data_IF_987940049917
#
_entry.id   IF_987940049917
#
_cell.length_a   1.000
_cell.length_b   1.000
_cell.length_c   1.000
_cell.angle_alpha   90.00
_cell.angle_beta   90.00
_cell.angle_gamma   90.00
#
_symmetry.space_group_name_H-M   'P 1'
#
loop_
_entity.id
_entity.type
_entity.pdbx_description
1 polymer ?
#
# COMPACT_ATOMS: atom_id res chain seq x y z
N UNK A 1 -40.43 37.42 -4.17
CA UNK A 1 -39.22 36.52 -5.06
C UNK A 1 -39.33 35.16 -3.94
N UNK A 2 -40.22 34.14 -4.72
CA UNK A 2 -39.85 33.36 -3.90
C UNK A 2 -39.05 32.41 -4.30
N UNK A 3 -38.09 32.11 -3.46
CA UNK A 3 -36.91 31.21 -3.58
C UNK A 3 -37.06 29.92 -3.04
N UNK A 4 -37.82 28.95 -4.41
CA UNK A 4 -38.34 27.82 -4.60
C UNK A 4 -37.30 26.95 -3.95
N UNK A 5 -36.70 26.49 -2.80
CA UNK A 5 -36.41 25.51 -1.93
C UNK A 5 -36.57 23.41 -2.62
N UNK A 6 -37.78 23.86 -3.90
CA UNK A 6 -37.89 22.64 -4.20
C UNK A 6 -37.10 22.05 -5.35
N UNK A 7 -35.80 22.31 -5.43
CA UNK A 7 -35.34 21.81 -6.53
C UNK A 7 -33.94 20.92 -6.36
N UNK A 8 -33.60 21.36 -5.08
CA UNK A 8 -32.77 20.27 -4.47
C UNK A 8 -33.40 18.77 -4.16
N UNK A 9 -32.31 17.83 -4.71
CA UNK A 9 -33.31 16.43 -4.81
C UNK A 9 -32.68 16.36 -3.01
N UNK A 10 -33.64 15.13 -2.83
CA UNK A 10 -33.55 15.32 -1.60
C UNK A 10 -32.00 14.30 -1.35
N UNK A 11 -31.56 15.06 -0.33
CA UNK A 11 -29.72 14.47 -0.43
C UNK A 11 -30.02 12.87 -0.20
N UNK A 12 -30.69 12.34 0.31
CA UNK A 12 -31.06 10.69 0.40
C UNK A 12 -30.57 9.96 -1.17
N UNK A 13 -31.18 10.63 -2.09
CA UNK A 13 -31.02 9.83 -3.18
C UNK A 13 -29.64 10.55 -4.35
N UNK A 14 -28.76 10.70 -3.59
CA UNK A 14 -27.38 11.28 -4.49
C UNK A 14 -26.63 10.09 -4.19
N UNK A 15 -26.47 9.06 -5.23
CA UNK A 15 -25.66 8.05 -4.65
C UNK A 15 -24.23 8.21 -4.83
N UNK A 16 -23.47 9.47 -6.05
CA UNK A 16 -22.43 9.43 -6.37
C UNK A 16 -21.76 10.84 -6.14
N UNK A 17 -20.59 10.96 -5.71
CA UNK A 17 -19.29 12.17 -5.53
C UNK A 17 -19.98 13.50 -6.38
N UNK A 18 -19.60 13.38 -7.55
CA UNK A 18 -19.21 13.88 -8.24
C UNK A 18 -20.82 14.94 -8.44
N UNK A 19 -22.43 14.20 -8.40
CA UNK A 19 -23.54 14.85 -7.84
C UNK A 19 -23.88 15.63 -6.62
N UNK A 20 -22.68 14.99 -5.68
CA UNK A 20 -23.03 15.96 -4.29
C UNK A 20 -22.26 17.21 -4.32
N UNK A 21 -20.82 16.60 -5.15
CA UNK A 21 -20.02 18.07 -5.32
C UNK A 21 -20.94 19.33 -6.21
N UNK A 22 -21.32 19.04 -6.98
CA UNK A 22 -22.67 20.09 -7.77
C UNK A 22 -23.74 20.63 -6.60
N UNK A 23 -24.31 19.54 -5.98
CA UNK A 23 -25.16 20.00 -4.78
C UNK A 23 -24.17 21.11 -3.13
N UNK A 24 -23.09 20.44 -2.97
CA UNK A 24 -22.18 21.49 -2.34
C UNK A 24 -21.87 22.80 -2.71
N UNK A 25 -21.75 22.71 -4.15
CA UNK A 25 -21.70 24.17 -4.57
C UNK A 25 -22.82 25.25 -4.51
N UNK A 26 -23.80 24.76 -4.67
CA UNK A 26 -25.01 24.85 -4.66
C UNK A 26 -25.85 25.73 -3.42
N UNK A 27 -25.36 24.98 -2.43
CA UNK A 27 -25.53 24.91 -1.26
C UNK A 27 -24.97 26.33 -0.49
N UNK A 28 -23.27 25.98 -1.01
CA UNK A 28 -22.88 27.10 -0.55
C UNK A 28 -22.91 28.57 -1.07
N UNK A 29 -23.63 28.68 -2.45
CA UNK A 29 -23.79 29.88 -3.14
C UNK A 29 -25.11 30.04 -2.66
N UNK A 30 -26.10 29.52 -2.31
CA UNK A 30 -27.59 29.76 -1.41
C UNK A 30 -27.32 30.17 -0.24
N UNK A 31 -26.46 29.30 0.51
CA UNK A 31 -26.24 30.04 1.93
C UNK A 31 -25.34 31.28 1.97
N UNK A 32 -24.53 31.84 0.60
CA UNK A 32 -24.22 33.33 1.24
C UNK A 32 -25.20 34.13 0.68
N UNK A 33 -25.93 33.74 -0.39
CA UNK A 33 -26.82 34.66 -0.60
C UNK A 33 -27.70 34.74 0.17
N UNK A 34 -28.72 33.68 0.87
CA UNK A 34 -28.79 33.97 2.47
C UNK A 34 -29.07 34.91 3.59
N UNK A 35 -27.14 34.52 3.64
CA UNK A 35 -26.56 35.33 4.78
C UNK A 35 -26.76 37.20 4.50
N UNK A 36 -26.95 36.97 2.81
CA UNK A 36 -26.96 38.53 2.74
C UNK A 36 -28.81 38.93 2.98
N UNK A 37 -29.61 38.30 3.20
CA UNK A 37 -31.12 38.44 3.41
C UNK A 37 -31.49 38.44 5.71
N UNK A 38 -30.25 38.22 6.17
CA UNK A 38 -29.62 38.07 7.69
C UNK A 38 -30.43 36.59 7.83
N UNK A 39 -30.39 35.60 6.88
CA UNK A 39 -30.85 34.29 7.29
C UNK A 39 -29.42 33.46 7.24
N UNK A 40 -29.17 32.89 7.96
CA UNK A 40 -28.47 32.13 8.32
C UNK A 40 -28.64 30.42 8.45
N UNK A 41 -28.44 29.92 7.38
CA UNK A 41 -29.22 28.08 7.21
C UNK A 41 -28.00 27.61 6.87
N UNK A 42 -26.37 28.10 7.09
CA UNK A 42 -25.22 27.39 7.29
C UNK A 42 -25.31 26.09 7.83
N UNK A 43 -25.52 26.04 8.64
CA UNK A 43 -25.57 24.74 10.30
C UNK A 43 -26.84 23.83 9.61
N UNK A 44 -27.33 24.21 9.46
CA UNK A 44 -28.33 23.05 9.18
C UNK A 44 -28.22 22.30 7.55
N UNK A 45 -27.67 23.36 6.88
CA UNK A 45 -26.98 22.37 5.16
C UNK A 45 -25.59 21.93 5.54
N UNK A 46 -25.05 21.94 6.11
CA UNK A 46 -23.65 21.30 6.98
C UNK A 46 -23.76 20.23 6.84
N UNK A 47 -24.78 20.32 8.29
CA UNK A 47 -25.02 18.77 8.99
C UNK A 47 -25.57 17.80 8.15
N UNK A 48 -26.54 18.16 6.87
CA UNK A 48 -26.95 17.53 6.18
C UNK A 48 -26.04 17.13 4.93
N UNK A 49 -24.81 17.38 4.76
CA UNK A 49 -23.84 17.16 3.41
C UNK A 49 -23.17 16.47 4.48
N UNK A 50 -22.48 16.79 5.73
CA UNK A 50 -21.60 15.75 6.60
C UNK A 50 -22.48 14.27 6.45
N UNK A 51 -23.50 14.65 7.01
CA UNK A 51 -24.39 13.37 7.05
C UNK A 51 -24.32 12.59 6.03
N UNK A 52 -24.07 13.16 4.70
CA UNK A 52 -24.48 11.90 3.35
C UNK A 52 -22.73 11.71 2.93
N UNK A 53 -21.70 12.64 2.95
CA UNK A 53 -20.63 12.64 2.91
C UNK A 53 -19.91 11.31 3.63
N UNK A 54 -20.57 11.18 5.07
CA UNK A 54 -20.62 10.25 6.02
C UNK A 54 -20.98 8.92 5.40
N UNK A 55 -22.26 9.08 4.98
CA UNK A 55 -22.76 7.60 4.11
C UNK A 55 -21.96 7.09 3.41
N UNK A 56 -21.76 8.09 2.18
CA UNK A 56 -21.53 7.74 1.16
C UNK A 56 -19.89 6.94 1.19
N UNK A 57 -19.15 7.05 1.85
CA UNK A 57 -17.95 7.05 2.26
C UNK A 57 -18.06 5.80 3.19
N UNK A 58 -19.20 5.60 4.12
CA UNK A 58 -19.40 4.36 4.82
C UNK A 58 -19.75 3.11 4.15
N UNK A 59 -20.47 3.26 3.02
CA UNK A 59 -21.16 2.18 2.33
C UNK A 59 -19.59 1.95 1.56
N UNK A 60 -18.89 2.52 0.49
CA UNK A 60 -17.72 2.13 -0.01
C UNK A 60 -16.70 1.45 0.24
N UNK A 61 -16.48 2.03 2.02
CA UNK A 61 -15.63 1.40 2.64
C UNK A 61 -16.22 -0.14 3.18
N UNK A 62 -17.50 -0.60 3.03
CA UNK A 62 -18.53 -1.44 3.87
C UNK A 62 -18.21 -2.40 2.68
N UNK A 63 -18.31 -2.10 1.28
CA UNK A 63 -18.17 -2.69 0.51
C UNK A 63 -16.76 -3.21 -0.08
N UNK A 64 -15.82 -2.60 0.82
CA UNK A 64 -14.18 -2.77 0.30
C UNK A 64 -14.04 -4.28 1.64
N UNK A 65 -14.77 -3.32 2.41
CA UNK A 65 -14.61 -4.85 3.53
C UNK A 65 -14.99 -6.38 2.96
N UNK A 66 -16.15 -6.08 2.49
CA UNK A 66 -17.00 -7.43 2.15
C UNK A 66 -16.58 -8.45 0.89
N UNK A 67 -15.44 -7.27 0.43
CA UNK A 67 -14.73 -7.56 -1.09
C UNK A 67 -13.18 -8.34 -0.25
N UNK A 68 -12.83 -7.69 0.26
CA UNK A 68 -11.88 -8.22 1.41
C UNK A 68 -11.69 -9.67 1.89
N UNK A 69 -13.09 -9.82 2.52
CA UNK A 69 -13.37 -10.69 3.75
C UNK A 69 -14.14 -11.93 2.75
N UNK A 70 -14.34 -11.84 1.72
CA UNK A 70 -14.70 -12.92 0.48
C UNK A 70 -13.74 -13.30 -0.30
N UNK A 71 -12.52 -12.59 -0.51
CA UNK A 71 -11.46 -12.92 -1.24
C UNK A 71 -10.38 -13.98 0.04
N UNK A 72 -10.27 -13.27 1.35
CA UNK A 72 -9.45 -13.52 1.97
C UNK A 72 -10.08 -15.26 2.15
N UNK A 73 -11.25 -15.23 2.43
CA UNK A 73 -12.24 -16.72 2.67
C UNK A 73 -11.78 -17.71 2.17
N UNK A 74 -11.77 -17.52 0.55
CA UNK A 74 -10.84 -18.47 -0.55
C UNK A 74 -9.36 -18.39 -0.64
N UNK A 75 -8.64 -17.20 -0.23
CA UNK A 75 -7.28 -17.18 -0.03
C UNK A 75 -6.09 -18.49 0.12
N UNK A 76 -5.63 -18.83 -0.36
CA UNK A 76 -4.51 -20.25 -0.10
C UNK A 76 -2.97 -19.68 0.28
N UNK A 77 -2.46 -19.82 1.29
CA UNK A 77 -0.95 -19.95 1.81
C UNK A 77 -0.33 -20.90 1.02
N UNK A 78 -0.73 -21.46 0.13
CA UNK A 78 0.21 -22.51 -0.57
C UNK A 78 1.09 -22.26 -1.86
N UNK A 79 2.16 -22.36 -1.48
CA UNK A 79 2.91 -21.97 -2.57
C UNK A 79 2.35 -22.53 -4.31
N UNK A 80 1.69 -22.03 -4.96
CA UNK A 80 1.38 -21.56 -6.36
C UNK A 80 2.81 -22.39 -7.27
N UNK A 81 2.88 -23.49 -7.93
CA UNK A 81 3.82 -23.63 -8.92
C UNK A 81 4.01 -22.94 -10.21
N UNK A 82 3.28 -22.35 -10.47
CA UNK A 82 3.98 -21.54 -11.50
C UNK A 82 4.08 -19.95 -10.64
N UNK A 83 4.11 -19.20 -9.70
CA UNK A 83 4.37 -17.86 -9.38
C UNK A 83 5.28 -18.31 -8.35
N UNK A 84 6.30 -17.96 -8.86
CA UNK A 84 8.34 -17.10 -8.56
C UNK A 84 7.96 -16.29 -7.70
N UNK A 85 7.43 -16.41 -6.53
CA UNK A 85 7.28 -15.28 -5.78
C UNK A 85 8.67 -13.99 -5.64
N UNK A 86 9.06 -13.50 -6.52
CA UNK A 86 10.22 -12.99 -6.90
C UNK A 86 10.22 -11.68 -5.88
N UNK A 87 11.21 -11.63 -4.93
CA UNK A 87 11.43 -10.45 -3.73
C UNK A 87 11.91 -9.31 -4.27
N UNK A 88 12.31 -9.76 -5.79
CA UNK A 88 12.88 -8.92 -6.65
C UNK A 88 12.15 -8.18 -7.70
N UNK A 89 11.32 -7.48 -7.35
CA UNK A 89 10.67 -6.35 -8.34
C UNK A 89 11.39 -5.53 -7.42
N UNK A 90 12.02 -4.77 -8.13
CA UNK A 90 12.97 -4.20 -8.36
C UNK A 90 11.97 -2.53 -7.13
N UNK A 91 12.24 -1.82 -5.81
CA UNK A 91 11.88 -1.04 -5.65
C UNK A 91 12.38 -0.27 -6.20
N UNK A 92 11.50 0.75 -7.24
CA UNK A 92 11.91 1.55 -8.05
C UNK A 92 12.45 2.81 -7.22
N UNK A 93 13.87 3.11 -7.42
CA UNK A 93 14.82 4.57 -6.74
C UNK A 93 13.45 5.53 -6.65
N UNK A 94 13.13 6.63 -5.71
CA UNK A 94 12.26 7.68 -6.10
C UNK A 94 13.00 8.84 -6.78
N UNK A 95 12.90 8.52 -7.92
CA UNK A 95 12.80 9.67 -9.21
C UNK A 95 11.93 11.08 -8.39
N UNK A 96 12.87 12.04 -7.93
CA UNK A 96 12.47 13.38 -7.96
C UNK A 96 11.61 13.69 -9.11
N UNK A 97 10.40 13.96 -8.83
CA UNK A 97 9.68 14.41 -9.58
C UNK A 97 8.31 14.67 -9.37
N UNK A 98 8.07 16.02 -8.91
CA UNK A 98 6.82 16.42 -8.42
C UNK A 98 5.19 16.29 -8.70
N UNK A 99 5.19 14.54 -8.65
CA UNK A 99 4.17 13.99 -8.81
C UNK A 99 3.83 12.98 -7.46
N UNK A 100 3.42 12.95 -7.00
CA UNK A 100 3.37 12.00 -5.69
C UNK A 100 2.70 10.87 -6.54
N UNK A 101 3.08 9.58 -7.08
CA UNK A 101 2.57 8.91 -7.80
C UNK A 101 1.68 7.69 -7.01
N UNK A 102 0.11 8.47 -6.97
CA UNK A 102 -0.85 7.56 -6.40
C UNK A 102 -1.36 6.50 -7.18
N UNK A 103 -0.55 6.08 -7.98
CA UNK A 103 -0.41 4.34 -8.86
C UNK A 103 -0.35 3.41 -7.55
N UNK A 104 -1.22 2.72 -6.99
CA UNK A 104 -1.18 1.35 -6.60
C UNK A 104 0.42 0.68 -6.86
N UNK A 105 0.68 0.42 -5.94
CA UNK A 105 1.88 -0.49 -6.13
C UNK A 105 1.52 -1.64 -6.93
N UNK A 106 2.37 -1.90 -7.68
CA UNK A 106 2.35 -3.35 -8.76
C UNK A 106 2.64 -4.87 -7.87
N UNK A 107 3.36 -4.37 -6.58
CA UNK A 107 3.08 -5.34 -5.63
C UNK A 107 2.22 -6.21 -5.04
N UNK A 108 1.21 -5.28 -4.99
CA UNK A 108 -0.36 -5.74 -4.20
C UNK A 108 -0.95 -6.67 -5.89
N UNK A 109 -0.90 -6.60 -6.77
CA UNK A 109 -1.48 -7.41 -7.91
C UNK A 109 -1.18 -8.86 -7.85
N UNK A 110 -0.34 -9.28 -7.14
CA UNK A 110 -0.55 -10.43 -6.45
C UNK A 110 -0.94 -11.50 -5.42
N UNK A 111 -1.39 -10.12 -4.59
CA UNK A 111 -2.64 -9.97 -3.19
C UNK A 111 -3.87 -10.04 -3.65
N UNK A 112 -4.04 -10.82 -3.73
CA UNK A 112 -5.56 -10.40 -4.52
C UNK A 112 -6.54 -9.60 -3.25
N UNK A 113 -6.87 -10.51 -2.28
CA UNK A 113 -7.31 -9.94 -0.88
C UNK A 113 -7.23 -8.24 -0.71
N UNK A 114 -5.49 -7.89 -0.43
CA UNK A 114 -5.37 -6.16 -0.60
C UNK A 114 -5.20 -5.47 -1.23
N UNK A 115 -5.10 -6.31 -2.93
CA UNK A 115 -5.60 -5.64 -4.22
C UNK A 115 -6.90 -4.69 -4.20
N UNK A 116 -7.98 -6.40 -3.64
CA UNK A 116 -9.83 -6.13 -3.56
C UNK A 116 -10.06 -4.44 -2.43
N UNK A 117 -8.95 -4.61 -1.32
CA UNK A 117 -8.97 -3.63 0.29
C UNK A 117 -8.41 -2.13 -0.42
N UNK A 118 -7.66 -2.12 -1.52
CA UNK A 118 -7.37 -0.94 -1.77
C UNK A 118 -7.87 -0.52 -2.92
N UNK A 119 -8.26 -1.45 -3.86
CA UNK A 119 -9.25 -0.79 -4.70
C UNK A 119 -10.50 -0.06 -4.25
N UNK A 120 -11.27 -0.82 -3.25
CA UNK A 120 -12.50 -0.42 -2.23
C UNK A 120 -12.18 0.56 -1.60
N UNK A 121 -10.78 0.85 -1.30
CA UNK A 121 -10.20 2.49 -0.19
C UNK A 121 -10.16 3.50 -1.31
N UNK A 122 -9.47 3.21 -2.86
CA UNK A 122 -9.46 3.77 -3.37
C UNK A 122 -10.87 4.60 -3.92
N UNK A 123 -11.88 3.75 -4.17
CA UNK A 123 -13.12 4.12 -4.93
C UNK A 123 -13.85 5.07 -3.47
N UNK A 124 -13.64 4.38 -2.29
CA UNK A 124 -14.29 5.46 -1.30
C UNK A 124 -13.58 6.59 -1.51
N UNK A 125 -12.46 7.14 -1.07
CA UNK A 125 -11.49 8.29 -1.42
C UNK A 125 -11.83 8.70 -2.45
N UNK A 126 -11.94 8.44 -3.49
CA UNK A 126 -12.85 9.12 -4.97
C UNK A 126 -14.17 9.51 -4.46
N UNK A 127 -15.21 8.40 -4.30
CA UNK A 127 -16.38 8.72 -4.15
C UNK A 127 -16.30 10.43 -2.79
N UNK A 128 -15.61 10.89 -2.16
CA UNK A 128 -15.60 11.90 -1.55
C UNK A 128 -14.72 13.10 -1.61
N UNK A 129 -13.81 12.57 -2.61
CA UNK A 129 -12.57 13.77 -3.00
C UNK A 129 -12.70 15.17 -3.54
N UNK A 130 -14.20 14.89 -4.30
CA UNK A 130 -14.64 16.61 -4.55
C UNK A 130 -15.58 16.92 -3.59
N UNK A 131 -16.12 16.71 -2.22
CA UNK A 131 -17.15 16.87 -1.47
C UNK A 131 -16.73 16.57 0.28
N UNK A 132 -15.32 16.90 -0.26
CA UNK A 132 -14.98 16.71 1.63
C UNK A 132 -15.41 18.19 2.45
N UNK A 133 -15.62 17.84 3.71
CA UNK A 133 -16.50 19.35 4.36
C UNK A 133 -15.80 19.43 5.40
N UNK A 134 -15.65 20.43 6.20
CA UNK A 134 -14.99 20.52 7.78
C UNK A 134 -16.17 19.82 8.71
N UNK A 135 -15.41 18.71 8.95
CA UNK A 135 -16.18 17.77 9.81
C UNK A 135 -16.18 16.04 9.72
N UNK A 136 -15.91 15.96 8.30
CA UNK A 136 -15.66 14.72 8.19
C UNK A 136 -14.58 13.38 8.39
N UNK A 137 -13.36 14.20 8.81
CA UNK A 137 -11.52 13.52 8.94
C UNK A 137 -11.90 12.86 9.88
N UNK A 138 -12.51 13.00 11.26
CA UNK A 138 -12.40 11.75 12.37
C UNK A 138 -13.25 10.79 12.10
N UNK A 139 -14.02 10.73 11.21
CA UNK A 139 -15.32 9.80 10.82
C UNK A 139 -14.24 8.59 9.99
N UNK A 140 -13.75 9.56 8.64
CA UNK A 140 -13.16 8.62 7.58
C UNK A 140 -12.11 7.63 7.87
N UNK A 141 -11.34 9.09 8.92
CA UNK A 141 -10.15 7.91 9.83
C UNK A 141 -10.67 6.58 10.65
N UNK A 142 -11.58 7.08 10.93
CA UNK A 142 -12.20 5.63 11.77
C UNK A 142 -12.80 4.48 11.05
N UNK A 143 -12.80 4.99 9.48
CA UNK A 143 -13.59 4.38 8.86
C UNK A 143 -12.61 3.23 8.09
N UNK A 144 -11.04 4.17 7.74
CA UNK A 144 -10.53 3.18 7.16
C UNK A 144 -9.19 2.53 8.05
N UNK A 145 -9.21 2.78 9.70
CA UNK A 145 -8.90 2.36 10.70
C UNK A 145 -9.21 0.93 11.08
N UNK A 146 -10.80 0.90 10.84
CA UNK A 146 -11.59 -0.61 10.71
C UNK A 146 -10.99 -1.26 10.33
N UNK A 147 -11.11 -0.81 8.60
CA UNK A 147 -10.55 -1.51 7.55
C UNK A 147 -9.53 -2.19 7.89
N UNK A 148 -8.33 -1.31 8.12
CA UNK A 148 -6.88 -1.56 8.23
C UNK A 148 -6.94 -3.06 9.96
N UNK A 149 -7.15 -2.70 10.88
CA UNK A 149 -7.39 -3.24 11.91
C UNK A 149 -7.99 -4.79 11.50
N UNK A 150 -9.01 -4.59 10.70
CA UNK A 150 -9.59 -6.01 10.47
C UNK A 150 -8.53 -6.80 9.80
N UNK A 151 -7.65 -6.20 8.52
CA UNK A 151 -7.11 -7.12 7.70
C UNK A 151 -5.85 -7.41 9.02
N UNK A 152 -5.27 -6.12 9.84
CA UNK A 152 -4.34 -6.79 10.65
C UNK A 152 -5.11 -7.85 11.97
N UNK A 153 -6.11 -8.23 12.12
CA UNK A 153 -6.65 -9.02 12.95
C UNK A 153 -6.53 -10.43 12.19
N UNK A 154 -6.80 -10.57 11.09
CA UNK A 154 -6.67 -11.49 10.19
C UNK A 154 -5.36 -12.13 9.98
N UNK A 155 -4.41 -11.13 9.91
CA UNK A 155 -3.19 -12.13 9.86
C UNK A 155 -2.90 -12.52 11.22
N UNK A 156 -3.15 -11.61 12.44
CA UNK A 156 -2.36 -11.83 13.65
C UNK A 156 -3.38 -13.07 13.85
N UNK A 157 -4.45 -13.49 13.88
CA UNK A 157 -4.97 -14.36 14.16
C UNK A 157 -4.13 -16.00 13.03
N UNK A 158 -4.32 -15.86 12.03
CA UNK A 158 -2.88 -16.91 11.34
C UNK A 158 -1.84 -17.06 12.15
N UNK A 159 -1.53 -16.14 12.36
CA UNK A 159 0.23 -16.16 12.84
C UNK A 159 0.41 -17.41 13.23
N UNK A 160 0.01 -17.44 14.34
CA UNK A 160 0.22 -19.10 15.40
C UNK A 160 0.55 -19.69 14.09
N UNK A 161 -0.34 -20.30 13.24
CA UNK A 161 -0.52 -21.53 12.50
C UNK A 161 0.64 -21.67 11.66
N UNK A 162 0.52 -20.44 10.85
CA UNK A 162 1.69 -20.66 9.87
C UNK A 162 3.37 -20.51 10.03
N UNK A 163 3.14 -19.68 11.12
CA UNK A 163 4.59 -19.93 11.68
C UNK A 163 5.02 -21.14 12.01
N UNK A 164 4.02 -22.05 12.44
CA UNK A 164 4.36 -23.23 12.92
C UNK A 164 5.27 -24.42 11.82
N UNK A 165 4.19 -23.82 10.71
CA UNK A 165 4.25 -24.82 9.44
C UNK A 165 5.78 -24.61 9.08
N UNK A 166 6.51 -25.55 8.10
CA UNK A 166 7.81 -25.98 7.53
C UNK A 166 7.43 -25.97 6.15
N UNK A 167 8.21 -24.87 5.62
CA UNK A 167 8.32 -24.41 4.19
C UNK A 167 7.75 -23.36 3.48
N UNK A 168 6.80 -23.80 2.40
CA UNK A 168 6.52 -22.03 1.22
C UNK A 168 5.32 -21.23 2.36
N UNK A 169 4.73 -22.00 2.72
CA UNK A 169 3.35 -21.50 3.46
C UNK A 169 3.92 -20.42 3.95
N UNK A 170 4.91 -20.40 5.21
CA UNK A 170 5.33 -19.37 6.34
C UNK A 170 6.11 -18.41 5.33
N UNK A 171 6.44 -18.80 3.53
CA UNK A 171 7.10 -17.65 3.15
C UNK A 171 5.84 -16.58 2.79
N UNK A 172 5.18 -17.64 1.94
CA UNK A 172 4.02 -16.53 1.29
C UNK A 172 3.65 -15.86 2.84
N UNK A 173 3.39 -16.44 3.63
CA UNK A 173 2.35 -15.53 5.07
C UNK A 173 3.39 -14.58 4.88
N UNK A 174 4.66 -14.52 4.96
CA UNK A 174 5.71 -13.37 5.51
C UNK A 174 5.80 -12.46 4.60
N UNK A 175 5.50 -12.87 3.21
CA UNK A 175 5.52 -11.51 1.81
C UNK A 175 4.11 -10.90 2.11
N UNK A 176 3.00 -11.62 2.36
CA UNK A 176 1.51 -11.04 2.67
C UNK A 176 1.89 -9.89 3.37
N UNK A 177 2.40 -10.44 4.76
CA UNK A 177 2.49 -9.30 5.84
C UNK A 177 3.17 -7.71 5.16
N UNK A 178 4.36 -8.39 4.71
CA UNK A 178 5.08 -7.70 3.97
C UNK A 178 4.96 -6.15 3.18
N UNK A 179 4.31 -7.19 2.26
CA UNK A 179 3.27 -6.10 1.30
C UNK A 179 2.05 -6.00 2.20
N UNK A 180 1.09 -6.19 2.98
CA UNK A 180 0.52 -5.05 3.90
C UNK A 180 1.42 -4.17 4.82
N UNK A 181 1.92 -4.33 5.28
CA UNK A 181 3.25 -3.36 6.50
C UNK A 181 3.63 -2.44 5.62
N UNK A 182 4.66 -2.64 4.48
CA UNK A 182 5.37 -1.62 3.68
C UNK A 182 5.01 -1.58 2.41
N UNK A 183 3.82 -1.88 1.94
CA UNK A 183 3.61 -1.16 0.54
C UNK A 183 2.12 -0.81 0.63
N UNK A 184 1.01 -1.70 1.20
CA UNK A 184 -0.15 -1.32 1.50
C UNK A 184 -0.54 -0.45 2.15
N UNK A 185 -0.12 -0.94 3.66
CA UNK A 185 -0.54 0.83 4.53
C UNK A 185 0.30 1.58 4.56
N UNK A 186 1.43 1.89 3.79
CA UNK A 186 2.15 3.01 3.85
C UNK A 186 1.12 3.75 2.32
N UNK A 187 0.94 3.37 1.64
CA UNK A 187 0.16 3.62 0.49
C UNK A 187 -1.33 4.13 0.69
N UNK A 188 -1.66 4.09 1.76
CA UNK A 188 -3.17 4.57 2.45
C UNK A 188 -2.47 5.39 3.37
N UNK A 189 -1.52 5.70 3.88
CA UNK A 189 -1.58 6.51 4.61
C UNK A 189 -1.31 7.85 3.60
N UNK A 190 0.04 8.04 2.84
CA UNK A 190 0.17 8.68 1.55
C UNK A 190 -1.59 9.01 1.22
N UNK A 191 -2.57 8.76 0.73
CA UNK A 191 -4.23 8.92 0.43
C UNK A 191 -4.66 9.05 1.08
N UNK A 192 -4.63 8.94 2.82
CA UNK A 192 -5.34 9.93 3.68
C UNK A 192 -4.60 11.41 4.08
N UNK A 193 -3.32 11.15 4.14
CA UNK A 193 -2.63 12.24 3.85
C UNK A 193 -3.23 13.52 2.65
N UNK A 194 -3.11 12.72 1.44
CA UNK A 194 -3.82 13.88 -0.19
C UNK A 194 -4.86 13.99 0.37
N UNK A 195 -5.79 13.16 0.87
CA UNK A 195 -7.42 13.69 1.07
C UNK A 195 -8.55 14.51 2.02
N UNK A 196 -7.37 14.49 3.04
CA UNK A 196 -7.59 14.83 4.38
C UNK A 196 -6.37 15.82 5.18
N UNK A 197 -5.30 16.01 4.81
CA UNK A 197 -4.40 16.17 4.91
C UNK A 197 -3.59 15.62 6.10
N UNK A 198 -2.13 16.48 6.94
CA UNK A 198 -1.12 15.62 7.81
C UNK A 198 -2.01 15.11 9.24
N UNK A 199 -2.95 15.87 9.58
CA UNK A 199 -3.76 15.35 10.87
C UNK A 199 -4.36 14.14 10.70
N UNK A 200 -5.08 13.87 9.62
CA UNK A 200 -5.73 12.36 8.88
C UNK A 200 -4.81 11.50 9.32
N UNK A 201 -3.24 11.71 8.57
CA UNK A 201 -2.52 10.44 8.52
C UNK A 201 -1.86 10.13 9.65
N UNK A 202 -1.58 11.22 10.80
CA UNK A 202 -0.90 11.46 12.08
C UNK A 202 -1.99 10.55 12.62
N UNK A 203 -3.17 10.94 12.65
CA UNK A 203 -4.63 9.99 13.67
C UNK A 203 -4.53 8.61 13.49
N UNK A 204 -4.76 8.41 12.12
CA UNK A 204 -4.44 6.98 11.22
C UNK A 204 -3.22 6.14 11.61
N UNK A 205 -2.08 7.01 11.79
CA UNK A 205 -0.88 6.12 12.10
C UNK A 205 -0.86 5.80 13.58
N UNK A 206 -1.52 6.59 14.63
CA UNK A 206 -1.41 6.60 15.69
C UNK A 206 -2.12 5.40 16.35
N UNK A 207 -3.24 5.41 15.67
CA UNK A 207 -4.20 4.16 15.68
C UNK A 207 -3.91 2.91 14.89
N UNK A 208 -3.35 2.73 14.08
CA UNK A 208 -2.69 1.56 13.80
C UNK A 208 -1.38 1.15 13.84
N UNK A 209 -0.39 2.23 15.40
CA UNK A 209 0.56 2.14 15.38
C UNK A 209 0.95 0.51 16.37
N UNK A 210 0.39 -0.10 17.22
CA UNK A 210 0.55 -1.05 17.78
C UNK A 210 0.26 -2.60 17.03
N UNK A 211 -0.55 -2.71 15.72
CA UNK A 211 -1.25 -3.70 14.70
C UNK A 211 0.28 -3.76 13.82
N UNK A 212 0.40 -2.58 13.70
CA UNK A 212 1.82 -2.49 12.38
C UNK A 212 3.21 -2.78 13.36
N UNK A 213 3.57 -2.56 14.58
CA UNK A 213 4.43 -3.25 15.01
C UNK A 213 4.63 -4.63 15.68
N UNK A 214 2.98 -4.91 15.78
CA UNK A 214 3.37 -6.40 16.42
C UNK A 214 3.54 -6.98 14.72
N UNK A 215 2.83 -6.81 13.74
CA UNK A 215 3.01 -7.43 12.18
C UNK A 215 4.29 -7.24 11.65
N UNK A 216 5.24 -6.09 12.46
CA UNK A 216 6.18 -6.01 11.71
C UNK A 216 7.49 -6.86 12.48
N UNK A 217 7.23 -6.67 13.72
CA UNK A 217 7.94 -8.37 15.18
C UNK A 217 8.75 -9.22 13.98
N UNK A 218 7.40 -9.96 13.17
CA UNK A 218 7.33 -11.15 12.68
C UNK A 218 8.25 -11.02 11.68
N UNK A 219 8.63 -10.16 10.42
CA UNK A 219 9.46 -9.80 9.55
C UNK A 219 10.73 -10.44 9.80
N UNK A 220 11.29 -10.98 9.00
CA UNK A 220 13.06 -11.24 9.35
C UNK A 220 13.39 -9.75 9.11
N UNK A 221 14.01 -9.13 10.11
CA UNK A 221 14.86 -8.06 10.33
C UNK A 221 16.05 -8.18 9.19
N UNK A 222 15.84 -7.51 7.92
CA UNK A 222 17.21 -7.56 6.95
C UNK A 222 18.64 -7.19 7.81
N UNK A 223 18.91 -8.23 8.48
CA UNK A 223 20.80 -8.10 8.81
C UNK A 223 21.06 -8.13 7.42
N UNK A 224 21.21 -6.70 7.12
CA UNK A 224 22.96 -6.55 6.23
C UNK A 224 23.73 -6.87 6.87
N UNK A 225 23.81 -8.41 6.51
CA UNK A 225 25.43 -8.65 6.43
C UNK A 225 25.87 -7.83 5.39
N UNK A 226 26.81 -6.90 6.17
CA UNK A 226 27.92 -6.54 5.68
C UNK A 226 28.88 -7.63 5.96
N UNK A 227 29.24 -8.34 4.80
CA UNK A 227 30.18 -9.43 4.93
C UNK A 227 31.45 -8.75 5.54
N UNK A 228 31.74 -9.68 6.70
CA UNK A 228 33.59 -9.76 7.46
C UNK A 228 34.43 -9.22 6.47
N UNK A 229 35.10 -8.63 6.48
CA UNK A 229 36.41 -8.05 5.29
C UNK A 229 37.03 -9.26 6.71
N UNK A 230 37.94 -10.24 5.74
CA UNK A 230 38.96 -11.15 6.44
C UNK A 230 40.23 -10.70 5.57
N UNK A 231 41.45 -10.66 6.30
CA UNK A 231 42.43 -10.03 5.86
C UNK A 231 43.10 -10.51 4.95
N UNK A 232 43.42 -10.19 4.07
CA UNK A 232 44.41 -11.29 2.76
C UNK A 232 45.51 -10.16 3.17
N UNK A 233 46.59 -11.91 3.55
CA UNK A 233 48.11 -11.51 3.23
C UNK A 233 48.04 -11.02 1.59
N UNK A 234 48.63 -9.98 1.12
CA UNK A 234 49.21 -10.08 -0.27
C UNK A 234 50.47 -10.13 -0.03
N UNK A 235 51.11 -11.49 -0.62
CA UNK A 235 52.11 -12.03 -0.42
C UNK A 235 53.03 -11.20 -2.07
N UNK A 236 54.04 -9.87 -1.79
CA UNK A 236 54.88 -8.97 -2.51
C UNK A 236 56.00 -9.94 -3.19
N UNK A 237 55.35 -10.31 -4.20
CA UNK A 237 56.53 -10.82 -6.09
C UNK A 237 57.52 -9.44 -5.67
N UNK A 238 58.03 -10.30 -6.11
CA UNK A 238 59.50 -9.64 -6.73
C UNK A 238 60.91 -10.85 -6.98
N UNK A 239 60.84 -11.91 -7.93
CA UNK A 239 61.96 -12.54 -9.05
C UNK A 239 62.77 -11.58 -8.90
N UNK A 240 64.24 -11.89 -9.13
CA UNK A 240 65.26 -11.30 -9.54
C UNK A 240 66.36 -12.53 -9.93
N UNK A 241 66.29 -13.06 -11.09
CA UNK A 241 67.24 -13.41 -12.18
C UNK A 241 68.51 -14.89 -11.52
N UNK A 242 68.15 -15.62 -12.94
CA UNK A 242 69.76 -16.03 -13.26
C UNK A 242 69.89 -17.68 -12.83
N UNK A 243 69.96 -18.51 -14.04
CA UNK A 243 70.98 -19.47 -14.26
C UNK A 243 71.12 -20.62 -13.88
N UNK A 244 70.26 -22.06 -14.25
CA UNK A 244 71.69 -22.95 -15.46
C UNK A 244 70.20 -24.17 -15.77
N UNK A 245 70.16 -24.26 -17.05
CA UNK A 245 71.03 -24.80 -17.89
C UNK A 245 70.69 -26.19 -17.67
N UNK A 246 69.71 -27.43 -18.39
CA UNK A 246 69.74 -28.85 -18.87
C UNK A 246 70.14 -28.78 -20.36
N UNK A 247 70.81 -29.92 -20.74
CA UNK A 247 71.53 -30.07 -21.92
C UNK A 247 70.54 -30.61 -22.61
N UNK A 248 70.39 -29.75 -24.37
CA UNK A 248 70.22 -30.44 -26.07
C UNK A 248 70.59 -31.73 -25.54
N UNK A 249 70.13 -32.51 -26.59
CA UNK A 249 70.85 -33.67 -27.05
C UNK A 249 70.12 -34.38 -28.18
N UNK A 250 69.90 -34.24 -29.52
CA UNK A 250 69.09 -34.59 -31.15
C UNK A 250 69.09 -36.03 -30.75
N UNK A 251 67.84 -36.25 -31.35
CA UNK A 251 67.59 -37.38 -32.48
C UNK A 251 66.34 -37.86 -32.75
N UNK A 252 66.73 -37.49 -34.41
CA UNK A 252 65.73 -37.64 -35.57
C UNK A 252 64.62 -38.33 -36.58
N UNK A 253 63.51 -37.98 -36.42
CA UNK A 253 62.76 -38.69 -37.51
C UNK A 253 61.75 -39.99 -37.24
N UNK A 254 61.28 -40.61 -38.27
CA UNK A 254 59.70 -39.51 -38.50
C UNK A 254 58.27 -41.01 -38.48
N UNK A 255 57.16 -40.30 -38.66
CA UNK A 255 55.82 -41.18 -39.06
C UNK A 255 56.02 -42.24 -39.72
N UNK A 256 55.13 -42.98 -39.52
CA UNK A 256 54.85 -43.88 -40.82
C UNK A 256 53.33 -44.30 -40.26
N UNK A 257 51.68 -44.37 -40.69
CA UNK A 257 50.70 -44.42 -40.85
C UNK A 257 50.50 -45.79 -41.86
N UNK A 258 49.63 -46.52 -42.29
CA UNK A 258 49.08 -47.35 -43.28
C UNK A 258 49.44 -48.88 -42.70
N UNK A 259 48.72 -49.64 -42.61
CA UNK A 259 47.37 -49.75 -43.08
C UNK A 259 46.38 -50.91 -42.54
#
# INVERSE_FOLDING_TARGET
MSFSMASVPPLEKITNGSELASVIEECNSCSATATLLHMDISGLLNESLISRVKTLFAEQIALSMQSYTASMATFSWRTSTGLQWSSSLKRAEPTSSSSANMSPPLSLLQWLPLAYALNGLLTAFNTIRKCVVPGVMLFCVAKVEGLLQTVAKDLARDKELLMAMEGGEKQVYLLFVEAFVNDFYLHVLVCMRELLGNDAECLLENGMRGSIESLRSILPTERHTTSCETPQEEQQVMNAASFSTDPQGFSVAPNAVGT
#
